data_IF_883924118238
#
_entry.id   IF_883924118238
#
_cell.length_a   1.000
_cell.length_b   1.000
_cell.length_c   1.000
_cell.angle_alpha   90.00
_cell.angle_beta   90.00
_cell.angle_gamma   90.00
#
_symmetry.space_group_name_H-M   'P 1'
#
loop_
_entity.id
_entity.type
_entity.pdbx_description
1 polymer ?
#
# COMPACT_ATOMS: atom_id res chain seq x y z
N UNK A 1 -25.62 -1.76 10.94
CA UNK A 1 -24.93 -2.30 11.74
C UNK A 1 -23.71 -1.76 12.20
N UNK A 2 -23.59 -1.42 13.07
CA UNK A 2 -22.38 -0.67 13.69
C UNK A 2 -21.26 -1.42 13.89
N UNK A 3 -19.98 -1.14 12.93
CA UNK A 3 -18.83 -2.12 13.18
C UNK A 3 -17.98 -1.54 14.67
N UNK A 4 -18.11 -2.65 15.93
CA UNK A 4 -17.44 -2.21 16.87
C UNK A 4 -16.05 -2.26 16.89
N UNK A 5 -15.44 -2.78 15.78
CA UNK A 5 -14.02 -3.21 15.06
C UNK A 5 -13.20 -2.29 14.12
N UNK A 6 -12.21 -1.45 13.97
CA UNK A 6 -11.81 -1.31 13.00
C UNK A 6 -11.34 -2.16 12.36
N UNK A 7 -11.52 -2.04 10.88
CA UNK A 7 -11.23 -2.91 9.50
C UNK A 7 -9.69 -3.13 9.51
N UNK A 8 -9.41 -4.23 9.42
CA UNK A 8 -7.90 -4.16 8.83
C UNK A 8 -7.48 -3.62 7.61
N UNK A 9 -6.81 -2.47 7.37
CA UNK A 9 -6.50 -1.54 6.00
C UNK A 9 -6.45 -2.39 4.63
N UNK A 10 -5.83 -3.93 5.07
CA UNK A 10 -5.20 -4.54 4.08
C UNK A 10 -6.88 -5.22 3.43
N UNK A 11 -7.51 -5.66 4.41
CA UNK A 11 -8.22 -6.45 4.18
C UNK A 11 -9.39 -6.77 4.34
N UNK A 12 -9.78 -5.25 5.41
CA UNK A 12 -11.30 -5.28 5.45
C UNK A 12 -11.89 -3.83 5.25
N UNK A 13 -11.18 -3.66 4.03
CA UNK A 13 -11.46 -2.14 3.36
C UNK A 13 -11.74 -2.27 1.78
N UNK A 14 -12.61 -2.41 1.47
CA UNK A 14 -13.09 -2.64 -0.20
C UNK A 14 -12.66 -1.90 -1.21
N UNK A 15 -11.78 -2.67 -2.12
CA UNK A 15 -11.43 -1.40 -3.46
C UNK A 15 -12.07 -0.48 -4.09
N UNK A 16 -13.38 -0.66 -3.76
CA UNK A 16 -14.49 -0.06 -4.23
C UNK A 16 -14.99 -0.12 -5.68
N UNK A 17 -16.27 0.30 -5.81
CA UNK A 17 -16.93 -0.43 -6.92
C UNK A 17 -16.74 0.10 -8.21
N UNK A 18 -15.34 1.11 -8.53
CA UNK A 18 -15.85 1.33 -9.93
C UNK A 18 -14.04 0.94 -10.64
N UNK A 19 -13.53 -0.02 -9.61
CA UNK A 19 -12.12 -0.65 -10.25
C UNK A 19 -12.16 -0.93 -11.13
N UNK A 20 -11.64 -0.61 -12.35
CA UNK A 20 -10.04 -0.38 -11.95
C UNK A 20 -9.67 0.99 -12.31
N UNK A 21 -10.72 1.26 -12.67
CA UNK A 21 -10.40 3.55 -13.23
C UNK A 21 -10.30 3.69 -11.85
N UNK A 22 -11.53 3.91 -10.87
CA UNK A 22 -11.13 4.08 -9.15
C UNK A 22 -10.83 3.50 -8.55
N UNK A 23 -10.20 3.54 -7.40
CA UNK A 23 -10.13 2.88 -6.59
C UNK A 23 -9.58 3.27 -5.20
N UNK A 24 -9.98 2.71 -4.09
CA UNK A 24 -9.72 3.38 -3.10
C UNK A 24 -7.88 2.72 -2.66
N UNK A 25 -7.37 3.81 -1.84
CA UNK A 25 -5.94 3.62 -1.11
C UNK A 25 -5.66 4.32 -0.08
N UNK A 26 -5.37 3.16 0.78
CA UNK A 26 -5.03 3.21 1.70
C UNK A 26 -3.33 3.96 2.49
N UNK A 27 -3.54 5.34 2.74
CA UNK A 27 -1.95 6.30 2.39
C UNK A 27 -1.19 6.13 3.42
N UNK A 28 0.10 5.34 3.50
CA UNK A 28 0.91 5.03 4.37
C UNK A 28 1.89 6.39 5.03
N UNK A 29 2.10 7.18 3.51
CA UNK A 29 3.28 8.61 3.71
C UNK A 29 2.44 9.92 3.22
N UNK A 30 2.64 11.10 3.56
CA UNK A 30 2.08 12.20 2.89
C UNK A 30 3.65 12.79 2.86
N UNK A 31 3.21 13.88 1.53
CA UNK A 31 4.48 14.78 1.46
C UNK A 31 5.12 15.52 2.71
N UNK A 32 4.68 15.58 3.78
CA UNK A 32 5.40 16.05 4.72
C UNK A 32 6.15 15.27 5.70
N UNK A 33 5.83 14.30 5.85
CA UNK A 33 6.38 12.44 6.61
C UNK A 33 7.90 12.98 6.28
N UNK A 34 8.48 12.65 7.36
CA UNK A 34 10.18 12.60 7.41
C UNK A 34 10.65 11.47 7.51
N UNK A 35 9.85 9.88 7.79
CA UNK A 35 10.12 8.67 7.84
C UNK A 35 9.34 7.88 6.73
N UNK A 36 9.77 6.79 6.68
CA UNK A 36 8.82 5.79 5.95
C UNK A 36 8.37 5.17 6.71
N UNK A 37 7.15 4.99 6.73
CA UNK A 37 5.88 4.08 7.37
C UNK A 37 5.80 3.43 6.62
N UNK A 38 5.20 1.97 7.00
CA UNK A 38 4.18 1.10 6.55
C UNK A 38 3.38 0.73 7.06
N UNK A 39 2.40 -0.40 6.66
CA UNK A 39 1.43 -1.34 7.79
C UNK A 39 2.59 -2.17 8.03
N UNK A 40 2.05 -2.82 9.43
CA UNK A 40 2.18 -3.92 10.11
C UNK A 40 1.27 -5.09 9.51
N UNK A 41 1.36 -5.59 8.61
CA UNK A 41 0.68 -6.70 7.92
C UNK A 41 -0.23 -7.63 8.86
N UNK A 42 0.44 -7.89 10.11
CA UNK A 42 -0.39 -8.23 11.18
C UNK A 42 -1.43 -7.94 11.99
N UNK A 43 -1.17 -6.57 12.58
CA UNK A 43 -2.03 -5.53 13.24
C UNK A 43 -3.23 -5.03 12.26
N UNK A 44 -2.48 -4.58 10.87
CA UNK A 44 -3.01 -3.71 10.47
C UNK A 44 -2.53 -1.82 11.06
N UNK A 45 -1.74 -2.21 12.34
CA UNK A 45 -1.06 -0.70 12.77
C UNK A 45 -0.42 0.25 11.87
N UNK A 46 -0.35 1.53 11.78
CA UNK A 46 1.25 2.10 10.53
C UNK A 46 2.17 1.93 11.44
N UNK A 47 3.47 1.35 11.28
CA UNK A 47 4.52 0.85 11.90
C UNK A 47 5.56 1.94 11.45
N UNK A 48 6.26 2.64 11.62
CA UNK A 48 7.95 3.06 11.04
C UNK A 48 8.70 1.70 10.77
N UNK A 49 8.99 1.75 9.58
CA UNK A 49 10.12 0.94 9.00
C UNK A 49 11.17 1.60 9.30
N UNK A 50 11.81 2.48 8.64
CA UNK A 50 12.78 3.39 8.41
C UNK A 50 12.60 4.59 8.65
N UNK A 51 13.74 5.44 8.89
CA UNK A 51 13.91 7.21 8.87
C UNK A 51 14.15 7.02 7.57
N UNK A 52 14.08 8.91 7.22
CA UNK A 52 14.85 8.76 5.56
C UNK A 52 16.15 8.93 5.88
N UNK A 53 16.67 8.11 4.71
CA UNK A 53 18.37 8.26 5.10
C UNK A 53 19.14 9.42 4.64
N UNK A 54 18.50 10.22 3.79
CA UNK A 54 19.19 11.48 2.77
C UNK A 54 17.35 12.54 2.95
N UNK A 55 17.80 13.54 2.46
CA UNK A 55 16.86 14.97 2.44
C UNK A 55 15.82 14.44 1.78
N UNK A 56 15.42 13.61 1.33
CA UNK A 56 14.26 13.07 0.06
C UNK A 56 12.85 13.21 0.96
N UNK A 57 12.01 13.64 0.19
CA UNK A 57 10.80 13.73 0.31
C UNK A 57 9.72 13.09 -0.49
N UNK A 58 8.79 12.60 -0.34
CA UNK A 58 7.97 11.63 -0.71
C UNK A 58 7.01 12.52 -1.46
N UNK A 59 7.07 12.75 -2.85
CA UNK A 59 6.74 14.00 -4.02
C UNK A 59 5.12 13.71 -3.99
N UNK A 60 4.58 12.57 -3.47
CA UNK A 60 3.07 12.32 -3.70
C UNK A 60 2.54 11.46 -2.57
N UNK A 61 1.18 11.76 -2.41
CA UNK A 61 0.40 10.65 -1.42
C UNK A 61 0.92 9.22 -1.96
N UNK A 62 1.63 8.04 -0.63
CA UNK A 62 2.27 7.09 -1.27
C UNK A 62 1.40 6.09 0.04
N UNK A 63 1.47 4.97 -0.77
CA UNK A 63 0.53 3.52 0.24
C UNK A 63 -0.23 1.91 -0.80
N UNK A 64 -0.67 2.01 -0.34
CA UNK A 64 -0.89 0.55 -1.61
C UNK A 64 -2.70 0.29 -1.51
N UNK A 65 -3.29 -0.40 -2.18
CA UNK A 65 -4.63 -0.85 -2.79
C UNK A 65 -4.42 -1.88 -1.70
N UNK A 66 -6.40 -2.05 -0.71
CA UNK A 66 -6.61 -2.65 -0.38
C UNK A 66 -7.01 -4.10 -0.84
N UNK A 67 -6.84 -5.23 -0.70
CA UNK A 67 -7.14 -6.70 -0.80
C UNK A 67 -6.34 -6.84 -2.12
N UNK A 68 -5.57 -6.20 -2.85
CA UNK A 68 -4.21 -6.55 -3.23
C UNK A 68 -3.27 -6.97 -3.39
N UNK A 69 -2.58 -8.49 -3.83
CA UNK A 69 -1.30 -8.86 -3.14
C UNK A 69 0.03 -8.96 -4.69
N UNK A 70 1.04 -8.47 -4.52
CA UNK A 70 1.93 -8.46 -5.46
C UNK A 70 2.34 -9.85 -5.51
N UNK A 71 2.42 -10.70 -6.17
CA UNK A 71 2.87 -12.21 -6.01
C UNK A 71 3.35 -12.23 -7.45
N UNK A 72 3.58 -14.06 -7.91
CA UNK A 72 3.49 -14.98 -9.14
C UNK A 72 3.39 -14.01 -10.25
N UNK A 73 2.07 -13.97 -9.83
CA UNK A 73 1.31 -13.60 -11.63
C UNK A 73 1.86 -11.87 -11.94
N UNK A 74 1.89 -10.89 -10.88
CA UNK A 74 2.53 -10.28 -11.33
C UNK A 74 3.93 -9.96 -11.38
N UNK A 75 4.82 -10.77 -10.97
CA UNK A 75 6.26 -10.99 -10.93
C UNK A 75 6.07 -11.78 -12.97
N UNK A 76 5.78 -12.34 -13.32
CA UNK A 76 5.42 -13.56 -15.05
C UNK A 76 4.99 -11.71 -15.81
N UNK A 77 3.81 -10.84 -14.59
CA UNK A 77 3.19 -10.10 -15.98
C UNK A 77 5.15 -8.97 -16.24
N UNK A 78 5.85 -8.57 -14.88
CA UNK A 78 6.69 -8.04 -14.95
C UNK A 78 8.21 -8.01 -15.72
N UNK A 79 7.69 -9.52 -15.45
CA UNK A 79 8.97 -10.87 -16.30
C UNK A 79 8.71 -10.60 -18.23
N UNK A 80 7.67 -10.89 -18.58
CA UNK A 80 7.33 -10.82 -19.97
C UNK A 80 7.47 -9.34 -20.46
N UNK A 81 7.17 -8.11 -19.66
CA UNK A 81 7.23 -7.00 -19.83
C UNK A 81 8.68 -6.66 -20.20
N UNK A 82 8.92 -7.11 -19.06
CA UNK A 82 11.08 -5.87 -18.83
C UNK A 82 11.96 -6.94 -19.98
N UNK A 83 12.01 -8.19 -20.02
CA UNK A 83 12.68 -9.17 -20.47
C UNK A 83 13.58 -10.06 -18.90
N UNK A 84 13.20 -9.52 -18.25
CA UNK A 84 14.35 -9.48 -17.24
C UNK A 84 13.20 -10.99 -15.87
N UNK A 85 14.23 -11.57 -15.25
CA UNK A 85 13.57 -12.70 -14.66
C UNK A 85 13.06 -11.84 -13.51
N UNK A 86 11.78 -12.09 -12.81
CA UNK A 86 11.08 -11.39 -11.59
C UNK A 86 10.91 -12.56 -10.52
#
# INVERSE_FOLDING_TARGET
MRMMFKSHPWHGVSIGSQWPDVVTTYIEIVTTDTVKYEIDKTTGILKIDRPQRFSNITPSLYGFIPQTFCAERVGELCSDRTGRPG
#
